data_IF_604080734306
#
_entry.id   IF_604080734306
#
_cell.length_a   1.000
_cell.length_b   1.000
_cell.length_c   1.000
_cell.angle_alpha   90.00
_cell.angle_beta   90.00
_cell.angle_gamma   90.00
#
_symmetry.space_group_name_H-M   'P 1'
#
loop_
_entity.id
_entity.type
_entity.pdbx_description
1 polymer ?
#
# COMPACT_ATOMS: atom_id res chain seq x y z
N UNK A 1 -21.16 -16.98 12.90
CA UNK A 1 -20.69 -16.69 11.71
C UNK A 1 -21.07 -15.78 10.68
N UNK A 2 -22.59 -15.35 11.15
CA UNK A 2 -23.05 -14.26 10.26
C UNK A 2 -22.63 -12.73 10.13
N UNK A 3 -21.70 -12.24 11.50
CA UNK A 3 -21.16 -10.83 11.53
C UNK A 3 -19.97 -10.83 10.50
N UNK A 4 -18.76 -11.92 9.95
CA UNK A 4 -18.03 -11.40 9.51
C UNK A 4 -18.21 -11.18 7.99
N UNK A 5 -20.16 -11.88 7.23
CA UNK A 5 -20.26 -11.60 6.00
C UNK A 5 -20.47 -10.44 6.36
N UNK A 6 -21.37 -10.16 6.75
CA UNK A 6 -22.17 -8.26 6.55
C UNK A 6 -21.15 -7.47 7.04
N UNK A 7 -19.47 -7.72 7.28
CA UNK A 7 -19.04 -6.44 7.29
C UNK A 7 -18.19 -6.67 6.16
N UNK A 8 -17.60 -8.10 5.75
CA UNK A 8 -17.08 -7.92 4.34
C UNK A 8 -17.67 -7.51 3.09
N UNK A 9 -19.54 -7.30 3.16
CA UNK A 9 -20.39 -7.13 2.19
C UNK A 9 -20.45 -5.65 2.37
N UNK A 10 -20.25 -4.83 3.32
CA UNK A 10 -20.65 -3.63 3.76
C UNK A 10 -19.49 -3.10 3.35
N UNK A 11 -17.86 -3.77 3.19
CA UNK A 11 -16.60 -2.94 3.00
C UNK A 11 -16.59 -3.39 0.97
N UNK A 12 -17.20 -4.63 1.15
CA UNK A 12 -17.41 -4.68 -0.63
C UNK A 12 -18.41 -3.45 -1.20
N UNK A 13 -19.67 -3.18 -0.53
CA UNK A 13 -20.41 -1.89 -1.29
C UNK A 13 -19.50 -0.59 -0.89
N UNK A 14 -18.68 -0.34 0.20
CA UNK A 14 -18.06 1.09 0.16
C UNK A 14 -17.01 1.32 -1.04
N UNK A 15 -15.57 -0.11 -1.32
CA UNK A 15 -15.31 -0.42 -2.63
C UNK A 15 -16.02 0.47 -3.36
N UNK A 16 -17.39 -0.86 -4.22
CA UNK A 16 -17.81 -0.32 -5.08
C UNK A 16 -18.20 1.48 -5.30
N UNK A 17 -18.88 1.70 -4.35
CA UNK A 17 -19.16 3.45 -4.32
C UNK A 17 -17.75 3.98 -4.26
N UNK A 18 -16.75 3.62 -3.96
CA UNK A 18 -15.43 4.88 -3.84
C UNK A 18 -14.85 4.11 -5.33
N UNK A 19 -15.19 3.13 -5.57
CA UNK A 19 -14.84 2.86 -7.47
C UNK A 19 -15.38 3.81 -7.88
N UNK A 20 -16.77 3.82 -8.22
CA UNK A 20 -17.54 4.57 -9.06
C UNK A 20 -17.68 5.65 -8.74
N UNK A 21 -17.21 6.41 -7.91
CA UNK A 21 -16.95 8.03 -7.21
C UNK A 21 -15.52 8.33 -7.93
N UNK A 22 -14.79 7.61 -7.88
CA UNK A 22 -13.13 7.90 -8.25
C UNK A 22 -12.61 7.62 -6.94
N UNK A 23 -12.88 7.69 -5.81
CA UNK A 23 -12.44 8.15 -4.63
C UNK A 23 -11.36 6.56 -4.07
N UNK A 24 -10.27 6.42 -4.58
CA UNK A 24 -9.03 6.07 -4.95
C UNK A 24 -8.46 5.79 -3.22
N UNK A 25 -8.94 7.14 -2.43
CA UNK A 25 -8.34 7.91 -1.17
C UNK A 25 -9.11 7.04 -0.26
N UNK A 26 -10.50 6.99 0.12
CA UNK A 26 -11.23 6.27 0.62
C UNK A 26 -10.69 4.66 0.96
N UNK A 27 -10.14 4.55 -0.50
CA UNK A 27 -9.71 2.69 -0.74
C UNK A 27 -8.44 2.90 0.43
N UNK A 28 -7.09 3.85 0.38
CA UNK A 28 -5.99 3.65 0.87
C UNK A 28 -6.43 3.74 2.61
N UNK A 29 -7.22 4.80 2.91
CA UNK A 29 -7.81 4.79 3.84
C UNK A 29 -8.19 3.82 4.71
N UNK A 30 -9.31 2.98 4.12
CA UNK A 30 -9.74 1.35 4.67
C UNK A 30 -8.77 0.28 4.54
N UNK A 31 -7.68 0.51 4.17
CA UNK A 31 -6.45 -0.29 4.45
C UNK A 31 -5.96 -0.70 2.84
N UNK A 32 -4.65 -1.23 3.22
CA UNK A 32 -4.05 -1.31 1.85
C UNK A 32 -4.55 -2.74 1.20
N UNK A 33 -4.97 -3.89 1.82
CA UNK A 33 -5.46 -4.59 1.15
C UNK A 33 -6.07 -3.93 0.08
N UNK A 34 -7.54 -3.58 0.40
CA UNK A 34 -8.35 -3.31 -0.18
C UNK A 34 -7.90 -2.64 -1.53
N UNK A 35 -6.48 -2.00 -1.97
CA UNK A 35 -5.84 -1.15 -2.46
C UNK A 35 -5.39 -2.33 -3.71
N UNK A 36 -4.96 -3.20 -3.17
CA UNK A 36 -3.92 -4.06 -3.63
C UNK A 36 -4.61 -4.84 -4.12
N UNK A 37 -5.93 -5.11 -3.85
CA UNK A 37 -6.74 -6.57 -4.81
C UNK A 37 -7.70 -5.52 -5.86
N UNK A 38 -7.68 -4.07 -5.71
CA UNK A 38 -7.64 -3.60 -7.28
C UNK A 38 -6.62 -3.13 -7.85
N UNK A 39 -5.52 -2.75 -7.44
CA UNK A 39 -4.42 -2.88 -8.07
C UNK A 39 -4.05 -4.10 -8.93
N UNK A 40 -4.13 -5.23 -8.46
CA UNK A 40 -3.98 -6.33 -9.13
C UNK A 40 -4.97 -6.79 -10.03
N UNK A 41 -6.42 -6.12 -9.86
CA UNK A 41 -7.65 -6.75 -10.79
C UNK A 41 -7.62 -7.88 -11.72
N UNK A 42 -7.68 -8.56 -10.91
CA UNK A 42 -6.97 -10.48 -11.85
C UNK A 42 -6.20 -10.66 -12.27
N UNK A 43 -5.40 -9.55 -12.91
CA UNK A 43 -4.33 -9.54 -13.76
C UNK A 43 -2.51 -9.03 -13.08
N UNK A 44 -1.46 -10.24 -12.90
CA UNK A 44 -0.56 -9.98 -12.73
C UNK A 44 0.09 -8.67 -13.09
N UNK A 45 1.12 -7.53 -12.62
CA UNK A 45 1.93 -6.95 -12.90
C UNK A 45 3.17 -7.29 -12.83
N UNK A 46 4.08 -5.96 -13.40
CA UNK A 46 5.17 -6.07 -13.03
C UNK A 46 5.83 -5.66 -11.47
N UNK A 47 6.50 -6.01 -10.91
CA UNK A 47 7.53 -5.37 -9.61
C UNK A 47 7.16 -3.75 -9.54
N UNK A 48 8.02 -3.63 -10.88
CA UNK A 48 8.20 -1.97 -11.24
C UNK A 48 7.05 -1.22 -11.43
N UNK A 49 6.17 -1.71 -12.00
CA UNK A 49 4.80 -1.36 -12.20
C UNK A 49 4.17 -1.07 -10.87
N UNK A 50 3.80 -2.22 -9.75
CA UNK A 50 3.48 -2.23 -8.44
C UNK A 50 3.99 -0.58 -7.77
N UNK A 51 5.75 -0.69 -7.77
CA UNK A 51 6.09 0.23 -7.19
C UNK A 51 5.77 1.81 -7.14
N UNK A 52 5.58 1.94 -8.85
CA UNK A 52 5.23 3.14 -9.38
C UNK A 52 3.69 3.84 -9.37
N UNK A 53 2.90 2.48 -9.23
CA UNK A 53 1.70 2.96 -8.66
C UNK A 53 1.35 3.33 -7.40
N UNK A 54 1.91 2.21 -6.30
CA UNK A 54 2.26 2.26 -4.90
C UNK A 54 3.03 3.62 -4.63
N UNK A 55 3.86 4.36 -5.26
CA UNK A 55 4.13 5.71 -5.15
C UNK A 55 3.34 6.60 -5.43
N UNK A 56 2.25 6.88 -6.46
CA UNK A 56 1.41 8.08 -6.61
C UNK A 56 0.27 7.71 -5.83
N UNK A 57 -0.15 6.86 -5.14
CA UNK A 57 -0.87 6.70 -4.18
C UNK A 57 -0.80 6.95 -2.92
N UNK A 58 0.97 6.59 -2.42
CA UNK A 58 1.03 7.58 -1.02
C UNK A 58 1.26 9.01 -1.42
N UNK A 59 1.51 9.44 -2.88
CA UNK A 59 1.92 11.20 -2.64
C UNK A 59 0.20 11.38 -2.22
N UNK A 60 -1.25 10.97 -2.99
CA UNK A 60 -2.08 11.17 -3.12
C UNK A 60 -2.55 11.27 -1.30
N UNK A 61 -2.51 10.16 -0.86
CA UNK A 61 -2.62 9.99 0.81
C UNK A 61 -1.92 10.81 1.55
N UNK A 62 -0.68 11.07 1.38
CA UNK A 62 0.15 12.18 1.90
C UNK A 62 -0.75 13.78 1.79
N UNK A 63 -0.46 13.95 0.46
CA UNK A 63 -1.65 15.34 0.49
C UNK A 63 -2.91 15.34 1.02
N UNK A 64 -3.78 14.79 0.82
CA UNK A 64 -4.52 14.48 1.47
C UNK A 64 -4.48 14.66 3.32
N UNK A 65 -4.08 13.85 3.63
CA UNK A 65 -3.85 14.11 5.77
C UNK A 65 -3.23 15.48 5.44
N UNK A 66 -1.97 15.60 5.12
CA UNK A 66 -1.39 17.15 4.82
C UNK A 66 -2.74 17.85 4.99
N UNK A 67 -3.54 18.30 3.78
CA UNK A 67 -4.58 18.91 4.17
C UNK A 67 -5.58 18.98 5.04
N UNK A 68 -6.28 17.85 5.23
CA UNK A 68 -7.33 17.34 6.08
C UNK A 68 -6.99 17.81 7.19
N UNK A 69 -5.81 17.34 7.77
CA UNK A 69 -5.46 17.00 9.28
C UNK A 69 -4.12 18.03 9.59
N UNK A 70 -4.27 19.27 8.76
CA UNK A 70 -2.87 20.51 8.95
C UNK A 70 -1.48 19.58 9.65
N UNK A 71 -1.11 18.89 8.84
CA UNK A 71 0.07 18.24 9.31
C UNK A 71 1.16 18.79 8.23
N UNK A 72 1.91 18.51 8.51
CA UNK A 72 3.36 18.56 7.48
C UNK A 72 3.89 17.04 7.69
N UNK A 73 4.06 16.45 6.53
CA UNK A 73 4.76 15.72 6.26
C UNK A 73 6.07 15.60 6.21
N UNK A 74 7.04 14.64 6.84
CA UNK A 74 8.60 14.80 6.96
C UNK A 74 9.30 13.55 6.06
N UNK A 75 8.15 12.28 6.15
CA UNK A 75 8.79 11.17 5.72
C UNK A 75 8.25 9.89 6.08
N UNK A 76 8.95 8.98 4.97
CA UNK A 76 7.99 7.32 5.74
C UNK A 76 8.57 6.87 4.83
N UNK A 77 8.05 4.95 5.07
CA UNK A 77 8.96 3.87 5.01
C UNK A 77 8.24 2.99 4.32
N UNK A 78 7.89 2.29 3.15
CA UNK A 78 7.55 1.11 2.66
C UNK A 78 8.31 -0.31 3.18
N UNK A 79 7.68 -1.06 4.01
CA UNK A 79 8.48 -2.89 3.86
C UNK A 79 7.64 -3.46 3.23
N UNK A 80 8.52 -4.14 2.32
CA UNK A 80 7.80 -5.24 2.41
C UNK A 80 8.66 -6.75 2.80
N UNK A 81 7.52 -7.74 3.06
CA UNK A 81 8.15 -8.68 4.25
C UNK A 81 7.43 -9.88 3.64
N UNK A 82 8.39 -11.19 3.72
CA UNK A 82 7.63 -12.24 3.24
C UNK A 82 7.42 -13.28 4.12
N UNK A 83 6.02 -13.58 4.66
CA UNK A 83 5.71 -14.21 5.58
C UNK A 83 4.98 -15.85 5.28
N UNK A 84 6.23 -16.46 6.02
CA UNK A 84 6.21 -18.25 5.61
C UNK A 84 7.38 -19.06 5.17
N UNK A 85 8.27 -19.46 5.61
CA UNK A 85 9.23 -20.46 5.31
C UNK A 85 8.44 -21.71 5.48
N UNK A 86 7.67 -21.74 3.82
CA UNK A 86 6.74 -23.20 3.71
C UNK A 86 6.95 -23.68 2.17
N UNK A 87 6.97 -24.75 2.04
CA UNK A 87 7.11 -25.10 0.05
C UNK A 87 5.54 -24.66 -0.46
N UNK A 88 5.40 -23.24 -0.41
CA UNK A 88 4.12 -23.08 -1.12
C UNK A 88 4.60 -22.19 -2.05
N UNK A 89 3.73 -23.07 -3.34
CA UNK A 89 4.19 -22.30 -5.00
C UNK A 89 3.74 -20.92 -4.56
N UNK A 90 2.66 -20.29 -3.56
CA UNK A 90 2.80 -18.88 -3.56
C UNK A 90 3.05 -18.61 -2.63
N UNK A 91 4.23 -17.50 -2.19
CA UNK A 91 4.44 -17.06 -1.30
C UNK A 91 3.63 -15.50 -0.68
N UNK A 92 3.58 -15.15 0.37
CA UNK A 92 2.73 -14.38 0.84
C UNK A 92 3.85 -13.03 1.17
N UNK A 93 3.30 -12.01 0.93
CA UNK A 93 4.17 -10.60 0.88
C UNK A 93 3.26 -9.92 1.53
N UNK A 94 3.83 -9.43 2.71
CA UNK A 94 3.04 -8.38 3.80
C UNK A 94 3.79 -7.34 3.46
N UNK A 95 2.83 -6.07 2.69
CA UNK A 95 3.48 -4.42 2.73
C UNK A 95 3.20 -4.43 4.16
N UNK A 96 3.76 -3.16 4.72
CA UNK A 96 3.87 -2.22 5.74
C UNK A 96 4.08 -0.66 5.50
N UNK A 97 3.64 0.07 5.35
CA UNK A 97 3.98 1.60 4.81
C UNK A 97 3.82 2.24 6.50
N UNK A 98 4.54 2.44 6.54
CA UNK A 98 4.52 3.90 8.06
C UNK A 98 4.94 5.31 6.88
N UNK A 99 3.99 6.17 8.03
CA UNK A 99 4.40 7.96 7.29
C UNK A 99 4.31 8.63 8.65
N UNK A 100 5.46 9.58 8.78
CA UNK A 100 5.44 10.35 9.70
C UNK A 100 5.17 11.55 9.14
N UNK A 101 4.42 12.30 10.45
CA UNK A 101 3.41 13.69 10.16
C UNK A 101 4.24 14.36 11.64
N UNK A 102 4.05 15.45 11.25
CA UNK A 102 4.58 16.49 12.22
C UNK A 102 3.14 17.80 12.35
N UNK A 103 2.79 18.34 13.24
CA UNK A 103 2.06 19.38 13.70
C UNK A 103 3.03 20.44 13.35
N UNK A 104 2.47 21.88 13.39
CA UNK A 104 2.87 22.82 13.27
C UNK A 104 3.50 23.30 14.91
N UNK A 105 3.12 22.68 15.91
CA UNK A 105 3.75 22.80 17.48
C UNK A 105 4.88 21.37 17.55
N UNK A 106 5.24 20.52 16.19
CA UNK A 106 6.30 20.04 15.99
C UNK A 106 6.33 18.17 16.43
N UNK A 107 4.73 18.50 17.28
CA UNK A 107 4.44 17.16 17.76
C UNK A 107 4.42 16.29 16.70
N UNK A 108 5.05 14.66 16.65
CA UNK A 108 5.05 13.93 15.79
C UNK A 108 3.79 13.25 15.70
N UNK A 109 3.13 12.70 14.35
CA UNK A 109 2.04 11.97 14.31
C UNK A 109 2.41 10.73 13.31
N UNK A 110 2.33 9.84 13.72
CA UNK A 110 2.74 8.06 12.93
C UNK A 110 1.57 7.60 12.70
N UNK A 111 1.17 7.53 11.18
CA UNK A 111 0.22 7.02 10.79
C UNK A 111 0.73 5.50 9.79
N UNK A 112 0.40 3.92 10.04
CA UNK A 112 0.58 3.20 9.55
C UNK A 112 -0.37 2.16 8.98
N UNK A 113 0.12 1.74 7.24
CA UNK A 113 -0.74 1.22 6.76
C UNK A 113 -0.53 -0.12 6.60
N UNK A 114 -0.95 -1.08 6.03
CA UNK A 114 -0.85 -2.54 6.42
C UNK A 114 -1.46 -3.85 5.14
N UNK A 115 -0.96 -4.26 4.57
CA UNK A 115 -1.64 -5.06 3.31
C UNK A 115 -0.99 -6.58 3.29
N UNK A 116 -1.78 -7.24 2.58
CA UNK A 116 -0.54 -8.87 1.64
C UNK A 116 -1.26 -8.83 0.07
N UNK A 117 -0.28 -9.18 -0.44
CA UNK A 117 -0.22 -9.46 -1.70
C UNK A 117 0.30 -11.01 -1.89
N UNK A 118 -0.04 -11.64 -2.64
CA UNK A 118 0.41 -13.06 -2.76
C UNK A 118 1.88 -12.66 -4.23
N UNK A 119 2.52 -13.06 -4.36
CA UNK A 119 3.70 -13.17 -5.38
C UNK A 119 3.05 -13.56 -6.56
N UNK A 120 2.38 -14.29 -6.63
CA UNK A 120 1.57 -14.72 -7.94
C UNK A 120 1.26 -13.90 -9.09
N UNK A 121 0.86 -12.10 -7.98
CA UNK A 121 0.41 -10.89 -8.52
C UNK A 121 1.14 -10.12 -8.89
N UNK A 122 2.96 -10.80 -9.04
CA UNK A 122 3.69 -10.12 -9.53
C UNK A 122 4.49 -11.37 -10.60
N UNK A 123 4.42 -10.42 -12.12
CA UNK A 123 4.28 -11.35 -13.43
C UNK A 123 6.22 -11.40 -13.62
N UNK A 124 6.86 -10.60 -12.80
CA UNK A 124 8.44 -10.63 -13.05
C UNK A 124 8.80 -11.04 -11.93
N UNK A 125 8.02 -11.80 -10.85
CA UNK A 125 8.54 -12.39 -9.48
C UNK A 125 10.24 -13.10 -9.22
N UNK A 126 10.45 -14.15 -10.89
CA UNK A 126 11.20 -14.71 -10.62
C UNK A 126 12.79 -13.91 -11.50
N UNK A 127 12.22 -12.95 -11.96
CA UNK A 127 13.31 -12.26 -12.74
C UNK A 127 13.95 -10.99 -12.53
N UNK A 128 12.85 -9.99 -12.02
CA UNK A 128 13.04 -9.19 -10.96
C UNK A 128 14.44 -8.89 -9.90
N UNK A 129 14.78 -7.75 -10.38
CA UNK A 129 16.38 -7.62 -9.43
C UNK A 129 15.59 -7.33 -7.92
N UNK A 130 14.90 -6.50 -7.97
CA UNK A 130 14.21 -6.05 -6.11
C UNK A 130 13.44 -7.61 -5.32
N UNK A 131 12.72 -7.92 -6.45
CA UNK A 131 12.08 -9.65 -6.04
C UNK A 131 13.02 -10.58 -6.03
N UNK A 132 14.24 -10.63 -6.54
CA UNK A 132 15.12 -11.88 -6.18
C UNK A 132 15.97 -10.97 -4.78
N UNK A 133 16.23 -9.48 -4.36
CA UNK A 133 16.79 -9.20 -2.81
C UNK A 133 15.90 -9.31 -2.07
N UNK A 134 14.34 -8.77 -2.38
CA UNK A 134 13.14 -9.48 -1.18
C UNK A 134 13.33 -11.21 -0.73
N UNK A 135 13.20 -11.59 -1.82
CA UNK A 135 13.06 -13.30 -1.60
C UNK A 135 14.70 -13.82 -0.85
N UNK A 136 15.96 -13.11 -1.15
CA UNK A 136 17.15 -13.62 -0.35
C UNK A 136 17.28 -13.11 1.13
N UNK A 137 16.80 -11.79 1.38
CA UNK A 137 17.10 -11.08 2.84
C UNK A 137 15.88 -11.08 3.23
N UNK A 138 14.37 -11.57 2.57
CA UNK A 138 12.96 -12.23 3.76
C UNK A 138 12.39 -10.61 3.53
N UNK A 139 12.93 -9.39 3.27
CA UNK A 139 12.76 -8.03 3.75
C UNK A 139 13.19 -7.13 2.20
N UNK A 140 12.28 -6.16 2.36
CA UNK A 140 12.87 -5.25 1.31
C UNK A 140 12.07 -3.88 2.34
N UNK A 141 13.51 -2.80 2.22
CA UNK A 141 12.71 -1.39 3.08
C UNK A 141 12.91 -0.54 1.52
N UNK A 142 12.21 0.16 1.72
CA UNK A 142 11.53 1.64 0.23
C UNK A 142 11.07 2.83 1.25
N UNK A 143 12.32 3.66 1.06
CA UNK A 143 12.08 5.49 1.94
C UNK A 143 10.76 5.40 0.92
N UNK A 144 9.38 6.32 1.88
CA UNK A 144 8.43 7.46 1.59
C UNK A 144 9.08 8.57 1.33
N UNK A 145 9.43 8.95 0.09
CA UNK A 145 10.00 10.36 -0.15
C UNK A 145 8.66 11.42 0.14
N UNK A 146 8.56 12.81 0.51
CA UNK A 146 7.83 13.65 0.36
C UNK A 146 7.01 13.92 -1.30
N UNK A 147 6.35 13.94 -1.15
CA UNK A 147 5.44 14.57 -3.32
C UNK A 147 6.47 15.17 -3.56
N UNK A 148 6.92 15.26 -4.73
CA UNK A 148 7.80 16.17 -5.50
C UNK A 148 6.37 17.64 -5.52
N UNK A 149 6.58 18.58 -5.42
CA UNK A 149 6.30 19.94 -6.01
C UNK A 149 6.05 19.85 -7.25
N UNK A 150 4.93 19.26 -7.72
CA UNK A 150 4.63 18.99 -9.62
C UNK A 150 4.22 20.88 -9.49
N UNK A 151 4.95 21.43 -9.20
CA UNK A 151 5.29 22.75 -9.84
C UNK A 151 4.48 22.64 -11.83
N UNK A 152 3.27 23.50 -11.99
CA UNK A 152 2.39 23.00 -13.05
C UNK A 152 1.11 23.58 -12.64
#
# INVERSE_FOLDING_TARGET
>A
MIQSENQNNKAKEKIKTAWSEGDLLGLISAGLDNFLSILFNGTPITFRRFLEDTSYYFDKYIQDISCKERLHYIGGKMTLGLEGNGPREVTLIRLSAVFYFQTWDKKWIVKEKNGNVDSDRFSDWDTDAQCKELRKAGKLELSIEPPEDREG
#
